data_IF_879607564213
#
_entry.id   IF_879607564213
#
_cell.length_a   1.000
_cell.length_b   1.000
_cell.length_c   1.000
_cell.angle_alpha   90.00
_cell.angle_beta   90.00
_cell.angle_gamma   90.00
#
_symmetry.space_group_name_H-M   'P 1'
#
loop_
_entity.id
_entity.type
_entity.pdbx_description
1 polymer ?
#
# COMPACT_ATOMS: atom_id res chain seq x y z
N UNK A 1 26.70 9.83 56.46
CA UNK A 1 25.14 10.00 56.68
C UNK A 1 23.81 9.51 55.55
N UNK A 2 23.25 9.06 55.54
CA UNK A 2 22.14 8.82 54.90
C UNK A 2 21.39 9.37 54.47
N UNK A 3 21.74 9.42 53.32
CA UNK A 3 20.51 10.14 52.56
C UNK A 3 18.94 9.91 52.78
N UNK A 4 17.92 10.22 53.44
CA UNK A 4 16.54 9.95 53.25
C UNK A 4 16.18 10.50 51.98
N UNK A 5 16.04 9.65 51.44
CA UNK A 5 15.50 10.34 49.83
C UNK A 5 13.40 10.63 50.48
N UNK A 6 13.02 11.26 50.05
CA UNK A 6 11.50 11.43 50.58
C UNK A 6 10.75 10.57 49.56
N UNK A 7 9.96 9.77 50.07
CA UNK A 7 8.91 8.72 49.57
C UNK A 7 8.71 9.42 48.43
N UNK A 8 8.14 10.64 47.92
CA UNK A 8 7.46 11.08 46.73
C UNK A 8 7.98 10.64 45.49
N UNK A 9 9.29 11.13 45.78
CA UNK A 9 10.22 10.49 44.01
C UNK A 9 10.08 9.29 43.87
N UNK A 10 9.83 8.49 44.32
CA UNK A 10 10.02 7.17 44.06
C UNK A 10 8.69 6.42 43.69
N UNK A 11 7.59 7.20 44.14
CA UNK A 11 6.03 6.88 43.47
C UNK A 11 6.08 7.55 42.39
N UNK A 12 6.61 8.82 42.07
CA UNK A 12 6.67 10.00 41.17
C UNK A 12 7.47 8.93 39.62
N UNK A 13 8.68 8.28 40.29
CA UNK A 13 9.51 7.64 39.07
C UNK A 13 8.68 6.57 38.40
N UNK A 14 7.67 5.33 39.64
CA UNK A 14 6.96 4.60 39.47
C UNK A 14 5.99 4.66 38.08
N UNK A 15 5.47 5.93 38.27
CA UNK A 15 3.94 6.46 37.69
C UNK A 15 4.57 6.79 36.37
N UNK A 16 6.19 7.31 36.30
CA UNK A 16 6.55 8.30 35.06
C UNK A 16 7.00 7.11 34.14
N UNK A 17 7.60 5.57 34.77
CA UNK A 17 8.31 4.81 34.00
C UNK A 17 6.87 4.10 33.52
N UNK A 18 5.16 3.95 34.23
CA UNK A 18 5.03 2.96 33.52
C UNK A 18 4.07 4.11 32.70
N UNK A 19 3.93 5.09 32.59
CA UNK A 19 3.81 6.20 31.36
C UNK A 19 4.18 5.32 30.02
N UNK A 20 5.59 5.72 30.36
CA UNK A 20 6.74 5.92 28.91
C UNK A 20 6.63 4.17 28.73
N UNK A 21 6.49 3.21 29.50
CA UNK A 21 5.72 1.91 29.28
C UNK A 21 4.40 1.73 28.86
N UNK A 22 3.83 2.11 28.95
CA UNK A 22 2.47 2.22 28.26
C UNK A 22 2.46 3.06 26.38
N UNK A 23 3.20 4.35 26.16
CA UNK A 23 3.41 4.95 25.06
C UNK A 23 4.36 4.36 24.35
N UNK A 24 5.53 3.29 24.86
CA UNK A 24 6.16 2.59 23.94
C UNK A 24 5.77 1.44 23.32
N UNK A 25 4.69 0.86 24.13
CA UNK A 25 3.57 -0.41 23.58
C UNK A 25 2.84 0.24 22.86
N UNK A 26 2.38 1.28 22.58
CA UNK A 26 1.07 2.10 21.91
C UNK A 26 2.05 2.14 20.54
N UNK A 27 3.30 2.97 20.33
CA UNK A 27 3.78 3.22 19.40
C UNK A 27 4.32 2.01 18.75
N UNK A 28 4.95 0.83 19.68
CA UNK A 28 5.35 -0.56 19.13
C UNK A 28 4.16 -1.39 18.27
N UNK A 29 2.54 -1.49 19.00
CA UNK A 29 1.58 -1.98 18.20
C UNK A 29 0.80 -0.54 16.63
N UNK A 30 0.98 0.42 16.75
CA UNK A 30 1.00 1.59 16.14
C UNK A 30 1.68 1.10 14.57
N UNK A 31 3.35 1.33 15.31
CA UNK A 31 4.08 0.47 13.97
C UNK A 31 4.03 -1.04 13.36
N UNK A 32 3.52 -1.69 14.08
CA UNK A 32 3.18 -3.15 13.30
C UNK A 32 1.50 -2.90 12.81
N UNK A 33 0.67 -1.85 13.51
CA UNK A 33 -0.54 -1.89 12.94
C UNK A 33 -0.39 -1.29 10.98
N UNK A 34 0.73 -0.56 11.14
CA UNK A 34 0.89 0.26 9.95
C UNK A 34 1.66 -0.90 8.65
N UNK A 35 2.08 -1.77 8.91
CA UNK A 35 3.28 -2.59 7.71
C UNK A 35 2.14 -3.09 6.90
N UNK A 36 0.81 -3.90 6.74
CA UNK A 36 -0.04 -4.83 6.08
C UNK A 36 -0.09 -3.12 5.12
N UNK A 37 -0.32 -2.16 5.61
CA UNK A 37 -1.48 -1.00 4.78
C UNK A 37 0.12 -0.67 3.13
N UNK A 38 1.31 -0.60 4.14
CA UNK A 38 2.39 -0.23 3.76
C UNK A 38 2.89 -1.03 2.36
N UNK A 39 2.81 -2.14 2.84
CA UNK A 39 3.10 -3.60 1.67
C UNK A 39 2.32 -3.10 0.69
N UNK A 40 0.41 -3.26 1.28
CA UNK A 40 -0.63 -3.50 0.06
C UNK A 40 -0.22 -2.34 -0.55
N UNK A 41 0.29 -0.74 -0.13
CA UNK A 41 0.46 0.23 -0.83
C UNK A 41 1.74 0.13 -2.15
N UNK A 42 2.61 -0.85 -1.60
CA UNK A 42 3.94 -1.23 -2.25
C UNK A 42 3.80 -2.06 -3.51
N UNK A 43 2.76 -2.96 -3.17
CA UNK A 43 2.42 -4.11 -4.21
C UNK A 43 1.22 -3.07 -5.06
N UNK A 44 0.24 -2.21 -4.42
CA UNK A 44 -0.75 -1.70 -5.81
C UNK A 44 0.55 -0.81 -6.77
N UNK A 45 1.54 -0.03 -6.06
CA UNK A 45 2.16 0.83 -6.86
C UNK A 45 2.79 -0.32 -7.73
N UNK A 46 3.43 -0.72 -7.58
CA UNK A 46 4.17 -2.03 -8.36
C UNK A 46 3.59 -2.24 -9.63
N UNK A 47 2.35 -2.91 -8.90
CA UNK A 47 1.10 -4.06 -10.11
C UNK A 47 0.18 -2.49 -11.37
N UNK A 48 0.44 -1.38 -10.61
CA UNK A 48 -0.31 -0.06 -11.04
C UNK A 48 0.71 0.76 -12.53
N UNK A 49 2.30 0.42 -11.87
CA UNK A 49 3.38 0.86 -12.51
C UNK A 49 3.56 -0.17 -13.75
N UNK A 50 3.81 -1.36 -13.74
CA UNK A 50 3.46 -2.69 -14.34
C UNK A 50 2.72 -2.93 -15.27
N UNK A 51 1.65 -3.04 -15.21
CA UNK A 51 0.52 -2.35 -15.54
C UNK A 51 0.51 -1.42 -17.08
N UNK A 52 0.65 -0.33 -16.95
CA UNK A 52 1.02 0.66 -17.38
C UNK A 52 2.49 0.72 -17.99
N UNK A 53 3.44 -0.42 -18.07
CA UNK A 53 4.86 -0.32 -18.82
C UNK A 53 3.95 -1.63 -20.27
N UNK A 54 2.86 -2.69 -20.01
CA UNK A 54 2.56 -3.71 -20.73
C UNK A 54 1.45 -3.25 -21.68
N UNK A 55 1.05 -1.84 -20.98
CA UNK A 55 -0.08 -0.99 -21.91
C UNK A 55 0.78 -0.32 -23.47
N UNK A 56 1.68 -0.14 -23.14
CA UNK A 56 2.34 0.96 -24.00
C UNK A 56 3.28 -0.36 -24.89
N UNK A 57 3.25 -1.98 -24.71
CA UNK A 57 3.86 -2.88 -25.56
C UNK A 57 3.28 -3.16 -26.76
N UNK A 58 1.47 -3.13 -27.02
CA UNK A 58 0.91 -3.84 -28.04
C UNK A 58 0.03 -2.64 -29.11
N UNK A 59 0.20 -2.54 -29.88
CA UNK A 59 -0.65 -2.09 -30.93
C UNK A 59 -2.21 -2.23 -31.20
N UNK A 60 -2.89 -3.76 -30.21
CA UNK A 60 -4.15 -3.44 -30.42
C UNK A 60 -4.34 -3.33 -29.11
N UNK A 61 -5.33 -2.82 -28.75
CA UNK A 61 -5.60 -2.08 -27.27
C UNK A 61 -6.73 -3.14 -26.56
N UNK A 62 -7.18 -4.28 -27.29
CA UNK A 62 -7.50 -4.92 -26.31
C UNK A 62 -6.68 -5.93 -26.19
N UNK A 63 -5.24 -6.66 -26.95
CA UNK A 63 -4.26 -7.34 -26.46
C UNK A 63 -3.43 -6.62 -25.31
N UNK A 64 -3.24 -5.16 -25.33
CA UNK A 64 -2.44 -4.24 -24.18
C UNK A 64 -3.31 -4.23 -23.14
N UNK A 65 -5.25 -4.36 -23.45
CA UNK A 65 -5.52 -3.99 -21.82
C UNK A 65 -5.66 -5.43 -21.19
N UNK A 66 -5.47 -6.47 -21.97
CA UNK A 66 -5.71 -8.30 -21.26
C UNK A 66 -4.23 -8.50 -20.75
N UNK A 67 -2.98 -8.48 -21.36
CA UNK A 67 -1.83 -8.09 -21.10
C UNK A 67 -1.16 -7.21 -19.47
N UNK A 68 -1.71 -6.00 -19.43
CA UNK A 68 -1.64 -5.37 -18.30
C UNK A 68 -2.25 -5.65 -17.59
N UNK A 69 -3.57 -6.43 -17.53
CA UNK A 69 -4.53 -7.18 -16.68
C UNK A 69 -3.72 -8.13 -15.88
N UNK A 70 -3.24 -8.79 -16.65
CA UNK A 70 -2.45 -9.89 -16.30
C UNK A 70 -1.19 -9.82 -15.83
N UNK A 71 -0.68 -9.06 -16.44
CA UNK A 71 0.57 -8.53 -15.41
C UNK A 71 0.07 -7.85 -13.80
N UNK A 72 -0.80 -7.18 -14.24
CA UNK A 72 -0.79 -6.59 -12.56
C UNK A 72 -1.45 -7.79 -11.23
N UNK A 73 -2.12 -8.47 -11.85
CA UNK A 73 -2.50 -9.61 -10.79
C UNK A 73 -1.33 -9.91 -10.52
N UNK A 74 -0.27 -10.84 -11.65
CA UNK A 74 0.87 -11.74 -11.37
C UNK A 74 1.53 -11.16 -10.34
N UNK A 75 1.81 -9.59 -10.64
CA UNK A 75 2.59 -8.67 -9.55
C UNK A 75 2.30 -8.75 -8.33
N UNK A 76 0.39 -8.43 -8.41
CA UNK A 76 0.19 -8.60 -6.75
C UNK A 76 -0.18 -9.74 -6.25
N UNK A 77 -0.35 -11.19 -7.02
CA UNK A 77 -0.14 -12.71 -6.39
C UNK A 77 1.45 -13.03 -6.42
N UNK A 78 2.37 -12.24 -6.24
CA UNK A 78 3.54 -12.92 -6.22
C UNK A 78 3.79 -12.70 -5.31
N UNK A 79 5.02 -13.46 -4.60
CA UNK A 79 5.24 -14.21 -2.71
C UNK A 79 6.02 -12.86 -2.80
N UNK A 80 6.52 -11.95 -3.45
CA UNK A 80 6.95 -10.89 -2.57
C UNK A 80 6.34 -10.12 -2.18
N UNK A 81 4.89 -9.40 -2.80
CA UNK A 81 4.13 -8.83 -2.26
C UNK A 81 3.76 -9.24 -0.37
N UNK A 82 3.48 -10.36 0.06
CA UNK A 82 3.02 -10.56 1.02
C UNK A 82 1.55 -10.03 1.25
N UNK A 83 0.99 -9.62 1.01
CA UNK A 83 -0.26 -8.54 1.82
C UNK A 83 -1.64 -9.70 1.87
N UNK A 84 -1.09 -10.85 2.78
CA UNK A 84 -2.35 -11.53 3.41
C UNK A 84 -3.66 -10.59 3.65
N UNK A 85 -4.71 -10.81 3.34
CA UNK A 85 -6.37 -9.94 3.76
C UNK A 85 -6.10 -9.18 2.99
N UNK A 86 -5.56 -8.43 2.15
CA UNK A 86 -5.57 -7.20 1.53
C UNK A 86 -6.26 -7.56 0.24
N UNK A 87 -7.09 -6.92 0.06
CA UNK A 87 -8.06 -7.04 -1.28
C UNK A 87 -7.91 -5.83 -2.32
N UNK A 88 -7.26 -6.50 -3.57
CA UNK A 88 -7.23 -5.48 -4.41
C UNK A 88 -8.48 -5.58 -5.73
N UNK A 89 -8.43 -4.53 -6.61
CA UNK A 89 -9.53 -4.01 -7.73
C UNK A 89 -8.32 -3.66 -8.61
N UNK A 90 -8.55 -4.17 -10.21
CA UNK A 90 -7.46 -3.68 -10.91
C UNK A 90 -8.32 -3.16 -11.93
N UNK A 91 -8.21 -1.64 -12.64
CA UNK A 91 -8.91 -1.13 -13.51
C UNK A 91 -7.93 -0.74 -14.34
N UNK A 92 -8.10 -1.25 -15.85
CA UNK A 92 -6.82 -1.04 -16.85
C UNK A 92 -8.35 -0.08 -17.74
N UNK A 93 -7.99 1.33 -18.74
CA UNK A 93 -8.05 2.23 -19.08
C UNK A 93 -7.14 2.18 -20.22
N UNK A 94 -7.11 1.17 -21.53
CA UNK A 94 -6.38 1.27 -22.68
C UNK A 94 -6.25 2.41 -23.53
N UNK A 95 -5.59 3.02 -24.33
CA UNK A 95 -5.76 4.07 -24.34
C UNK A 95 -6.99 4.33 -25.87
N UNK A 96 -7.47 5.53 -26.20
CA UNK A 96 -8.59 5.35 -27.01
C UNK A 96 -7.96 5.38 -28.73
N UNK A 97 -6.72 5.33 -28.69
CA UNK A 97 -5.98 5.68 -30.36
C UNK A 97 -5.05 5.63 -30.45
N UNK A 98 -3.97 5.77 -31.05
CA UNK A 98 -2.39 6.36 -31.33
C UNK A 98 -2.29 7.39 -30.64
N UNK A 99 -1.13 7.38 -29.91
CA UNK A 99 -0.36 8.40 -28.94
C UNK A 99 -1.57 9.06 -27.92
N UNK A 100 -2.70 8.38 -27.71
CA UNK A 100 -3.24 8.69 -26.49
C UNK A 100 -2.62 7.98 -25.07
N UNK A 101 -2.63 8.77 -24.23
CA UNK A 101 -2.50 8.10 -22.73
C UNK A 101 -3.50 7.06 -22.58
N UNK A 102 -2.88 5.76 -22.24
CA UNK A 102 -3.82 4.78 -21.44
C UNK A 102 -3.41 4.87 -19.87
N UNK A 103 -4.17 4.08 -18.56
CA UNK A 103 -4.06 4.27 -17.43
C UNK A 103 -4.39 3.10 -16.73
N UNK A 104 -3.56 2.45 -16.16
CA UNK A 104 -4.13 1.40 -14.83
C UNK A 104 -3.96 2.51 -13.72
N UNK A 105 -5.25 1.84 -12.58
CA UNK A 105 -5.54 2.54 -11.46
C UNK A 105 -5.45 0.44 -10.62
N UNK A 106 -5.33 0.92 -9.21
CA UNK A 106 -5.33 -0.22 -8.43
C UNK A 106 -5.57 0.01 -7.31
N UNK A 107 -6.80 -0.21 -6.95
CA UNK A 107 -7.48 -0.02 -5.34
C UNK A 107 -6.90 -1.40 -4.53
N UNK A 108 -6.57 -1.01 -3.55
CA UNK A 108 -6.58 -2.06 -2.31
C UNK A 108 -7.55 -1.34 -1.18
N UNK A 109 -7.91 -2.67 0.08
CA UNK A 109 -8.01 -2.38 1.28
C UNK A 109 -7.20 -3.28 1.74
N UNK A 110 -6.74 -2.72 2.75
CA UNK A 110 -5.86 -3.49 3.60
C UNK A 110 -6.82 -3.62 4.93
N UNK A 111 -6.23 -5.35 5.67
CA UNK A 111 -7.25 -5.28 6.83
C UNK A 111 -6.31 -4.48 8.25
N UNK A 112 -7.06 -3.65 8.80
CA UNK A 112 -7.10 -2.73 10.16
C UNK A 112 -6.57 -3.83 11.28
N UNK A 113 -5.74 -3.86 11.38
CA UNK A 113 -4.84 -5.06 12.80
C UNK A 113 -5.42 -4.07 14.25
N UNK A 114 -5.02 -4.72 14.96
CA UNK A 114 -5.43 -4.28 16.77
C UNK A 114 -7.25 -2.91 16.89
N UNK A 115 -8.18 -3.15 15.53
CA UNK A 115 -9.14 -2.52 15.47
C UNK A 115 -9.71 -2.38 16.84
N UNK A 116 -9.99 -3.26 17.50
CA UNK A 116 -10.67 -3.91 19.25
C UNK A 116 -9.43 -3.23 20.17
N UNK A 117 -8.47 -2.74 20.23
CA UNK A 117 -7.61 -1.95 21.28
C UNK A 117 -7.30 -0.80 20.53
N UNK A 118 -7.55 -0.27 19.59
CA UNK A 118 -6.94 1.20 18.78
C UNK A 118 -8.11 2.01 18.74
N UNK A 119 -9.40 1.50 18.30
CA UNK A 119 -10.81 2.03 17.99
C UNK A 119 -10.18 2.59 16.87
N UNK A 120 -9.66 1.78 15.63
CA UNK A 120 -9.73 2.43 14.28
C UNK A 120 -10.48 2.28 13.05
N UNK A 121 -10.62 3.26 12.76
CA UNK A 121 -12.00 2.69 11.85
C UNK A 121 -11.86 2.11 10.79
N UNK A 122 -12.47 1.29 10.09
CA UNK A 122 -12.64 0.67 9.03
C UNK A 122 -11.78 0.85 8.08
N UNK A 123 -10.67 0.28 7.36
CA UNK A 123 -9.73 0.61 6.33
C UNK A 123 -10.86 0.70 5.31
N UNK A 124 -10.48 2.37 4.74
CA UNK A 124 -11.43 2.66 3.07
C UNK A 124 -10.29 1.71 2.24
N UNK A 125 -11.36 2.09 1.02
CA UNK A 125 -10.19 1.93 -0.46
C UNK A 125 -9.62 3.03 -0.64
N UNK A 126 -8.27 2.77 -1.12
CA UNK A 126 -6.86 3.52 -1.44
C UNK A 126 -6.66 2.92 -3.07
N UNK A 127 -6.01 4.01 -3.41
CA UNK A 127 -6.33 3.86 -4.91
C UNK A 127 -4.68 4.67 -5.32
N UNK A 128 -3.93 3.71 -6.68
CA UNK A 128 -2.37 3.62 -6.97
C UNK A 128 -3.07 3.89 -8.40
N UNK A 129 -2.53 5.27 -8.77
CA UNK A 129 -2.82 5.46 -10.66
C UNK A 129 -1.25 5.49 -11.12
N UNK A 130 -1.27 4.95 -12.44
CA UNK A 130 -0.13 5.59 -13.37
C UNK A 130 -0.80 5.74 -14.61
N UNK A 131 -0.06 6.36 -15.38
CA UNK A 131 -0.22 6.65 -16.78
C UNK A 131 0.35 5.96 -17.47
N UNK A 132 0.13 5.46 -19.00
CA UNK A 132 1.18 5.11 -19.62
C UNK A 132 1.84 6.24 -20.34
N UNK A 133 3.11 6.37 -20.94
CA UNK A 133 3.94 6.96 -21.79
C UNK A 133 3.68 6.57 -22.85
N UNK A 134 2.28 7.85 -23.56
CA UNK A 134 2.23 7.71 -25.35
C UNK A 134 3.27 7.73 -26.29
N UNK A 135 4.36 8.29 -26.02
CA UNK A 135 5.21 8.24 -27.15
C UNK A 135 6.25 6.72 -27.38
N UNK A 136 6.19 6.05 -27.07
CA UNK A 136 6.45 4.58 -27.03
C UNK A 136 5.75 3.86 -28.09
N UNK A 137 4.32 4.61 -27.71
CA UNK A 137 3.32 3.88 -28.67
C UNK A 137 2.86 4.08 -30.19
N UNK A 138 3.27 5.40 -30.57
CA UNK A 138 3.06 6.04 -31.68
C UNK A 138 3.54 5.57 -33.06
N UNK A 139 4.73 4.69 -32.35
CA UNK A 139 5.57 4.03 -33.32
C UNK A 139 5.09 2.54 -33.87
N UNK A 140 4.28 1.97 -33.37
CA UNK A 140 3.90 0.41 -33.07
C UNK A 140 2.48 0.12 -34.30
N UNK A 141 1.75 1.96 -34.12
CA UNK A 141 0.43 1.33 -34.87
C UNK A 141 0.15 1.44 -36.39
N UNK A 142 1.19 0.99 -37.27
CA UNK A 142 1.29 0.98 -38.41
C UNK A 142 0.25 -0.25 -39.10
#
# INVERSE_FOLDING_TARGET
MKVKHPKGERGQALAETALFAVLAILMAFGLLAWIPTHRARTAATAAAYACTQFLSQSPDPARARRNAVNVAWNTLNADWSATAGVQYQVQVSPPGGPGLPGRCLVSFQAPTLFNGLLGLSTSGWNNEWFLSRSETWKARWR
#
